data_IF_459052371481
#
_entry.id   IF_459052371481
#
_cell.length_a   1.000
_cell.length_b   1.000
_cell.length_c   1.000
_cell.angle_alpha   90.00
_cell.angle_beta   90.00
_cell.angle_gamma   90.00
#
_symmetry.space_group_name_H-M   'P 1'
#
loop_
_entity.id
_entity.type
_entity.pdbx_description
1 polymer ?
#
# COMPACT_ATOMS: atom_id res chain seq x y z
N UNK A 1 43.09 -11.53 -25.50
CA UNK A 1 42.65 -11.19 -24.77
C UNK A 1 41.34 -10.29 -25.17
N UNK A 2 39.73 -10.84 -24.91
CA UNK A 2 38.97 -10.32 -25.58
C UNK A 2 38.47 -9.21 -25.38
N UNK A 3 38.39 -8.08 -26.70
CA UNK A 3 38.35 -7.06 -27.13
C UNK A 3 37.20 -6.10 -26.12
N UNK A 4 36.56 -6.91 -25.42
CA UNK A 4 35.52 -6.38 -24.10
C UNK A 4 36.05 -6.18 -22.86
N UNK A 5 37.10 -7.06 -22.90
CA UNK A 5 37.85 -7.27 -21.30
C UNK A 5 38.55 -5.90 -21.27
N UNK A 6 39.59 -5.51 -22.68
CA UNK A 6 40.12 -4.28 -22.55
C UNK A 6 39.51 -3.77 -22.24
N UNK A 7 38.00 -2.71 -22.94
CA UNK A 7 37.23 -2.03 -23.06
C UNK A 7 36.63 -1.61 -21.40
N UNK A 8 36.47 -2.93 -20.86
CA UNK A 8 36.19 -2.89 -19.84
C UNK A 8 36.91 -2.43 -18.20
N UNK A 9 38.37 -2.73 -18.55
CA UNK A 9 39.54 -2.45 -17.50
C UNK A 9 39.91 -1.10 -17.91
N UNK A 10 39.52 -0.11 -19.25
CA UNK A 10 40.21 0.88 -19.56
C UNK A 10 38.77 1.64 -18.61
N UNK A 11 37.75 1.53 -19.13
CA UNK A 11 36.84 2.12 -18.22
C UNK A 11 36.73 2.26 -16.72
N UNK A 12 37.03 1.10 -16.02
CA UNK A 12 37.47 0.80 -15.15
C UNK A 12 38.48 1.84 -14.34
N UNK A 13 39.95 2.03 -14.98
CA UNK A 13 40.47 2.95 -14.89
C UNK A 13 40.35 4.35 -14.99
N UNK A 14 39.48 4.77 -16.33
CA UNK A 14 38.71 5.87 -16.22
C UNK A 14 38.07 6.60 -15.08
N UNK A 15 37.74 5.63 -14.58
CA UNK A 15 36.74 5.93 -12.96
C UNK A 15 37.06 5.81 -12.05
N UNK A 16 37.98 5.07 -12.06
CA UNK A 16 39.15 5.53 -10.52
C UNK A 16 39.92 6.31 -10.82
N UNK A 17 40.30 6.96 -12.03
CA UNK A 17 41.25 8.63 -12.45
C UNK A 17 40.32 9.48 -11.99
N UNK A 18 38.88 9.63 -12.19
CA UNK A 18 38.44 10.28 -11.92
C UNK A 18 37.93 10.42 -10.24
N UNK A 19 37.38 9.66 -9.62
CA UNK A 19 37.13 9.24 -8.37
C UNK A 19 38.70 9.96 -7.38
N UNK A 20 39.81 9.47 -7.94
CA UNK A 20 41.07 10.43 -7.44
C UNK A 20 40.92 12.08 -8.02
N UNK A 21 40.78 12.34 -8.95
CA UNK A 21 41.09 13.59 -9.20
C UNK A 21 39.68 14.05 -8.42
N UNK A 22 38.88 13.60 -7.77
CA UNK A 22 37.45 14.53 -6.98
C UNK A 22 38.32 14.49 -5.74
N UNK A 23 38.59 15.32 -5.27
CA UNK A 23 39.58 15.68 -3.87
C UNK A 23 37.93 15.30 -2.16
N UNK A 24 37.42 14.49 -2.39
CA UNK A 24 36.04 13.93 -1.82
C UNK A 24 36.63 13.30 -0.44
N UNK A 25 36.97 14.01 0.24
CA UNK A 25 37.42 13.66 1.92
C UNK A 25 36.68 12.39 2.67
N UNK A 26 37.16 11.10 2.88
CA UNK A 26 36.23 10.22 3.17
C UNK A 26 36.03 10.66 4.49
N UNK A 27 34.56 9.92 4.81
CA UNK A 27 33.47 10.39 5.68
C UNK A 27 33.84 9.38 6.60
N UNK A 28 34.46 9.94 8.19
CA UNK A 28 34.84 8.48 9.06
C UNK A 28 33.62 8.27 9.81
N UNK A 29 33.51 6.97 9.68
CA UNK A 29 32.18 6.83 10.32
C UNK A 29 32.44 6.91 12.03
N UNK A 30 31.08 7.41 12.81
CA UNK A 30 31.46 7.52 13.68
C UNK A 30 31.51 6.38 14.64
N UNK A 31 32.69 5.96 15.71
CA UNK A 31 33.09 4.88 16.11
C UNK A 31 31.99 4.79 17.48
N UNK A 32 30.82 3.63 17.64
CA UNK A 32 30.18 3.97 19.25
C UNK A 32 31.12 2.81 19.86
N UNK A 33 31.59 3.37 20.55
CA UNK A 33 32.09 2.92 22.06
C UNK A 33 31.50 1.73 22.64
N UNK A 34 31.86 0.64 22.41
CA UNK A 34 31.71 -0.50 22.92
C UNK A 34 32.32 -1.48 23.13
N UNK A 35 33.96 -1.24 23.37
CA UNK A 35 35.36 -1.94 24.07
C UNK A 35 34.85 -2.97 25.35
N UNK A 36 33.90 -3.78 24.73
CA UNK A 36 34.33 -5.39 25.42
C UNK A 36 33.20 -6.52 24.85
N UNK A 37 33.65 -7.89 24.56
CA UNK A 37 32.98 -8.45 23.42
C UNK A 37 32.24 -9.47 24.31
N UNK A 38 30.95 -8.81 25.18
CA UNK A 38 30.13 -9.59 25.64
C UNK A 38 28.77 -9.08 24.93
N UNK A 39 27.92 -10.27 24.91
CA UNK A 39 26.39 -9.65 24.13
C UNK A 39 25.72 -9.66 25.42
N UNK A 40 24.90 -8.60 25.41
CA UNK A 40 24.33 -7.43 26.87
C UNK A 40 22.64 -9.36 26.86
N UNK A 41 22.96 -9.47 28.38
CA UNK A 41 22.06 -10.38 28.72
C UNK A 41 20.60 -10.28 28.69
N UNK A 42 20.01 -11.40 27.32
CA UNK A 42 18.24 -11.03 27.17
C UNK A 42 17.33 -10.90 28.76
N UNK A 43 16.82 -9.85 28.71
CA UNK A 43 16.14 -9.55 29.69
C UNK A 43 15.00 -10.67 30.13
N UNK A 44 15.05 -11.68 31.11
CA UNK A 44 14.01 -12.30 30.89
C UNK A 44 12.57 -12.34 31.17
N UNK A 45 12.16 -12.85 30.02
CA UNK A 45 10.38 -12.83 29.92
C UNK A 45 9.69 -13.12 31.29
N UNK A 46 8.95 -12.39 31.84
CA UNK A 46 8.11 -12.83 32.78
C UNK A 46 7.45 -13.47 32.59
N UNK A 47 7.17 -15.26 33.88
CA UNK A 47 6.69 -16.43 33.08
C UNK A 47 5.16 -15.98 33.23
N UNK A 48 4.34 -15.82 32.37
CA UNK A 48 3.15 -15.75 32.12
C UNK A 48 2.33 -16.87 32.31
N UNK A 49 1.51 -17.29 32.94
CA UNK A 49 1.19 -19.00 33.01
C UNK A 49 0.37 -18.59 32.00
N UNK A 50 0.34 -20.02 31.09
CA UNK A 50 -0.04 -19.85 30.23
C UNK A 50 -1.92 -20.98 30.56
N UNK A 51 -3.07 -19.41 30.33
CA UNK A 51 -4.08 -20.60 30.45
C UNK A 51 -4.67 -20.69 29.23
N UNK A 52 -5.08 -21.84 29.18
CA UNK A 52 -6.05 -22.80 28.61
C UNK A 52 -6.77 -22.50 27.84
N UNK A 53 -6.78 -21.86 25.83
CA UNK A 53 -7.59 -21.47 24.92
C UNK A 53 -9.27 -22.23 25.24
N UNK A 54 -10.00 -21.65 25.52
CA UNK A 54 -11.70 -21.85 25.79
C UNK A 54 -12.50 -22.67 25.05
N UNK A 55 -11.29 -22.91 23.39
CA UNK A 55 -12.28 -23.53 22.96
C UNK A 55 -11.01 -23.92 21.25
N UNK A 56 -10.87 -25.29 21.74
CA UNK A 56 -9.93 -25.84 20.96
C UNK A 56 -10.84 -26.61 19.59
N UNK A 57 -9.79 -26.14 18.45
CA UNK A 57 -10.60 -26.92 16.99
C UNK A 57 -9.83 -28.36 17.27
N UNK A 58 -10.72 -29.24 16.50
CA UNK A 58 -10.32 -30.86 16.70
C UNK A 58 -9.13 -31.09 15.82
N UNK A 59 -8.79 -30.16 14.99
CA UNK A 59 -7.54 -30.73 14.22
C UNK A 59 -5.67 -30.50 15.09
N UNK A 60 -6.55 -29.60 16.50
CA UNK A 60 -4.73 -29.40 17.09
C UNK A 60 -4.98 -30.59 18.58
N UNK A 61 -6.08 -31.04 18.72
CA UNK A 61 -6.09 -32.20 19.65
C UNK A 61 -5.81 -33.62 19.07
N UNK A 62 -5.35 -33.77 17.94
CA UNK A 62 -4.30 -34.72 17.02
C UNK A 62 -3.40 -35.04 16.89
N UNK A 63 -2.50 -33.53 17.17
CA UNK A 63 -1.19 -33.77 16.80
C UNK A 63 0.03 -34.18 17.87
N UNK A 64 0.71 -35.40 17.77
CA UNK A 64 1.49 -35.67 19.18
C UNK A 64 2.29 -34.99 19.18
N UNK A 65 2.61 -35.02 20.55
CA UNK A 65 3.85 -33.82 21.29
C UNK A 65 4.88 -34.25 20.94
N UNK A 66 5.48 -33.14 20.18
CA UNK A 66 7.03 -33.65 20.26
C UNK A 66 7.90 -33.62 21.58
N UNK A 67 9.50 -34.78 20.97
CA UNK A 67 9.73 -34.65 22.47
C UNK A 67 10.79 -33.49 22.82
N UNK A 68 10.54 -33.26 23.84
CA UNK A 68 11.89 -32.15 24.52
C UNK A 68 13.22 -32.30 24.30
N UNK A 69 14.06 -31.97 23.73
CA UNK A 69 15.28 -32.23 23.58
C UNK A 69 16.10 -31.16 24.70
N UNK A 70 16.44 -31.28 25.63
CA UNK A 70 17.00 -30.49 26.58
C UNK A 70 18.74 -30.70 25.75
N UNK A 71 19.31 -29.18 25.83
CA UNK A 71 20.19 -28.92 25.16
C UNK A 71 20.87 -28.77 26.45
N UNK A 72 21.72 -29.70 27.17
CA UNK A 72 22.84 -29.43 28.67
C UNK A 72 23.16 -30.24 29.04
N UNK A 73 24.21 -31.31 27.97
CA UNK A 73 24.88 -32.22 29.01
C UNK A 73 25.63 -33.08 28.13
N UNK A 74 27.07 -32.63 28.16
CA UNK A 74 28.29 -33.87 27.80
C UNK A 74 28.77 -33.17 26.16
N UNK A 75 29.59 -32.44 26.74
CA UNK A 75 31.12 -31.83 25.91
C UNK A 75 32.53 -32.99 25.50
N UNK A 76 32.22 -33.60 24.80
CA UNK A 76 33.26 -34.27 24.90
C UNK A 76 33.95 -34.46 23.22
N UNK A 77 35.58 -34.13 22.46
CA UNK A 77 35.40 -33.91 21.30
C UNK A 77 35.70 -35.30 20.62
N UNK A 78 35.41 -36.03 19.73
CA UNK A 78 35.89 -37.08 18.48
C UNK A 78 35.85 -36.49 17.20
N UNK A 79 37.14 -36.81 16.80
CA UNK A 79 37.64 -36.14 15.58
C UNK A 79 37.73 -37.83 14.88
N UNK A 80 37.86 -37.61 13.09
CA UNK A 80 38.30 -38.04 12.28
C UNK A 80 36.69 -38.27 11.42
N UNK A 81 36.74 -38.45 9.90
CA UNK A 81 38.11 -38.48 8.78
C UNK A 81 37.53 -37.67 7.50
N UNK A 82 38.68 -36.62 6.63
CA UNK A 82 38.26 -36.66 5.62
C UNK A 82 38.18 -37.92 4.51
N UNK A 83 37.50 -37.49 3.60
CA UNK A 83 37.36 -38.41 2.06
C UNK A 83 36.25 -38.25 1.43
N UNK A 84 35.78 -38.12 0.11
CA UNK A 84 36.19 -38.16 -1.14
C UNK A 84 35.10 -37.64 -2.14
N UNK A 85 35.03 -37.19 -3.54
CA UNK A 85 34.57 -36.78 -4.28
C UNK A 85 33.86 -37.90 -5.29
N UNK A 86 32.88 -37.86 -5.88
CA UNK A 86 32.00 -37.84 -6.85
C UNK A 86 30.61 -37.99 -7.26
N UNK A 87 30.10 -37.06 -8.00
CA UNK A 87 29.32 -37.39 -8.78
C UNK A 87 27.76 -37.85 -8.97
N UNK A 88 26.67 -37.84 -9.53
CA UNK A 88 25.89 -38.32 -10.24
C UNK A 88 24.17 -37.04 -9.96
N UNK A 89 23.86 -36.43 -10.65
CA UNK A 89 22.32 -35.81 -11.59
C UNK A 89 21.75 -36.66 -11.73
N UNK A 90 20.51 -36.25 -12.22
CA UNK A 90 19.30 -35.59 -11.32
C UNK A 90 17.90 -35.67 -11.92
N UNK A 91 16.75 -34.98 -10.95
CA UNK A 91 15.53 -35.12 -11.21
C UNK A 91 14.58 -34.46 -10.03
N UNK A 92 14.20 -33.27 -10.46
CA UNK A 92 12.67 -33.00 -10.42
C UNK A 92 11.67 -33.30 -9.15
N UNK A 93 11.89 -31.62 -8.39
CA UNK A 93 10.47 -31.69 -8.67
C UNK A 93 10.05 -30.07 -8.64
N UNK A 94 9.23 -29.79 -9.37
CA UNK A 94 8.84 -28.36 -9.82
C UNK A 94 7.63 -28.20 -8.98
N UNK A 95 7.74 -26.44 -8.99
CA UNK A 95 6.24 -25.81 -7.83
C UNK A 95 6.58 -24.50 -7.49
N UNK A 96 6.90 -23.44 -7.88
CA UNK A 96 6.22 -22.86 -9.00
C UNK A 96 5.81 -21.82 -8.57
N UNK A 97 6.96 -20.85 -9.04
CA UNK A 97 6.20 -19.19 -9.30
C UNK A 97 7.89 -18.25 -9.88
N UNK A 98 8.17 -19.22 -11.25
CA UNK A 98 8.86 -18.22 -11.85
C UNK A 98 7.95 -17.01 -12.54
N UNK A 99 8.53 -16.14 -12.07
CA UNK A 99 8.16 -14.85 -12.51
C UNK A 99 8.86 -14.55 -13.77
N UNK A 100 8.08 -14.93 -14.95
CA UNK A 100 8.76 -14.22 -16.12
C UNK A 100 8.65 -12.96 -15.92
N UNK A 101 10.04 -12.25 -15.70
CA UNK A 101 10.42 -11.01 -16.28
C UNK A 101 10.66 -11.34 -17.95
N UNK A 102 9.28 -11.18 -18.12
CA UNK A 102 8.90 -10.74 -19.98
C UNK A 102 9.61 -9.40 -20.16
N UNK A 103 10.79 -8.88 -20.38
CA UNK A 103 11.05 -7.27 -20.93
C UNK A 103 9.67 -7.06 -22.03
N UNK A 104 8.09 -6.88 -21.78
CA UNK A 104 7.62 -6.25 -22.34
C UNK A 104 7.96 -5.30 -23.06
N UNK A 105 7.64 -5.70 -24.75
CA UNK A 105 7.93 -3.96 -25.14
C UNK A 105 7.79 -2.67 -24.86
N UNK A 106 8.31 -2.04 -24.71
CA UNK A 106 8.36 -0.11 -24.21
C UNK A 106 7.87 0.32 -25.59
N UNK A 107 6.91 -0.05 -26.32
CA UNK A 107 6.63 -0.15 -27.75
C UNK A 107 4.93 0.22 -27.53
N UNK A 108 4.24 1.10 -27.21
CA UNK A 108 2.60 0.91 -26.85
C UNK A 108 1.86 0.24 -28.22
N UNK A 109 1.52 -1.00 -27.79
CA UNK A 109 0.68 -1.78 -29.17
C UNK A 109 -0.61 -0.95 -29.44
N UNK A 110 -1.13 -0.01 -29.28
CA UNK A 110 -2.13 0.87 -29.82
C UNK A 110 -1.82 2.27 -29.62
N UNK A 111 -1.97 3.26 -30.57
CA UNK A 111 -1.75 3.98 -31.04
C UNK A 111 -2.05 5.09 -29.78
N UNK A 112 -1.49 6.18 -28.76
CA UNK A 112 -0.87 6.38 -27.74
C UNK A 112 -2.16 7.40 -27.73
N UNK A 113 -2.68 7.66 -29.31
CA UNK A 113 -3.78 9.31 -29.24
C UNK A 113 -4.87 8.42 -29.24
N UNK A 114 -4.91 7.19 -29.48
CA UNK A 114 -6.11 6.53 -29.12
C UNK A 114 -6.24 5.79 -27.83
N UNK A 115 -5.85 5.33 -27.34
CA UNK A 115 -5.84 4.99 -25.64
C UNK A 115 -6.06 6.02 -25.11
N UNK A 116 -5.72 7.47 -24.85
CA UNK A 116 -5.90 8.92 -24.54
C UNK A 116 -7.42 9.35 -24.73
N UNK A 117 -7.74 9.30 -26.27
CA UNK A 117 -9.28 9.53 -26.40
C UNK A 117 -10.05 8.17 -25.98
N UNK A 118 -9.87 7.73 -25.69
CA UNK A 118 -10.47 6.40 -25.34
C UNK A 118 -10.85 6.09 -23.57
N UNK A 119 -9.90 7.25 -22.35
CA UNK A 119 -10.11 7.51 -21.35
C UNK A 119 -10.97 8.44 -21.03
N UNK A 120 -11.21 9.36 -22.21
CA UNK A 120 -12.11 10.09 -21.57
C UNK A 120 -13.76 10.02 -22.61
N UNK A 121 -13.42 9.15 -23.30
CA UNK A 121 -15.03 8.54 -24.38
C UNK A 121 -15.73 7.86 -23.20
N UNK A 122 -16.17 8.54 -22.21
CA UNK A 122 -17.89 7.67 -21.45
C UNK A 122 -18.38 9.18 -21.31
N UNK A 123 -19.66 8.26 -20.67
CA UNK A 123 -21.06 8.68 -21.13
C UNK A 123 -21.69 8.66 -19.34
N UNK A 124 -22.32 9.25 -18.96
CA UNK A 124 -22.89 8.95 -17.44
C UNK A 124 -23.98 8.22 -17.82
N UNK A 125 -24.04 6.20 -17.43
CA UNK A 125 -24.83 5.95 -17.45
C UNK A 125 -26.19 5.11 -16.58
N UNK A 126 -25.54 5.51 -15.64
CA UNK A 126 -26.32 5.70 -14.18
C UNK A 126 -26.83 7.37 -13.40
N UNK A 127 -27.97 6.91 -12.56
CA UNK A 127 -28.17 8.09 -11.87
C UNK A 127 -27.18 8.44 -10.98
N UNK A 128 -26.87 10.10 -10.68
CA UNK A 128 -26.47 10.90 -9.35
C UNK A 128 -26.65 9.56 -8.09
N UNK A 129 -25.85 9.46 -7.49
CA UNK A 129 -26.11 8.91 -6.12
C UNK A 129 -26.67 10.17 -4.98
N UNK A 130 -27.54 9.03 -4.11
CA UNK A 130 -27.87 9.73 -3.27
C UNK A 130 -27.48 10.06 -1.79
N UNK A 131 -27.87 11.03 -0.84
CA UNK A 131 -26.73 11.10 -0.14
C UNK A 131 -28.40 10.91 1.45
N UNK A 132 -27.58 9.97 2.48
CA UNK A 132 -28.55 9.93 3.42
C UNK A 132 -28.24 10.89 4.56
N UNK A 133 -29.14 11.29 5.66
CA UNK A 133 -28.56 11.89 7.17
C UNK A 133 -27.47 11.77 7.35
N UNK A 134 -26.90 10.15 7.72
CA UNK A 134 -25.69 9.73 8.01
C UNK A 134 -24.26 9.77 7.37
N UNK A 135 -24.73 10.93 6.53
CA UNK A 135 -23.91 11.47 5.08
C UNK A 135 -23.20 10.38 4.56
N UNK A 136 -24.07 8.73 3.94
CA UNK A 136 -23.29 7.97 3.27
C UNK A 136 -23.87 8.03 1.55
N UNK A 137 -23.52 7.84 1.00
CA UNK A 137 -23.81 7.73 -0.39
C UNK A 137 -23.99 6.20 -1.29
N UNK A 138 -25.64 6.12 -1.75
CA UNK A 138 -26.04 4.97 -2.06
C UNK A 138 -26.08 5.02 -3.75
N UNK A 139 -25.89 3.95 -4.15
CA UNK A 139 -26.08 3.36 -5.66
C UNK A 139 -27.13 2.76 -5.88
N UNK A 140 -28.26 3.25 -7.02
CA UNK A 140 -28.98 2.20 -7.00
C UNK A 140 -28.95 0.73 -7.50
N UNK A 141 -27.87 0.41 -8.25
CA UNK A 141 -27.06 -0.56 -8.70
C UNK A 141 -26.32 -0.95 -8.27
N UNK A 142 -25.11 -0.37 -7.08
CA UNK A 142 -24.51 -0.92 -6.28
C UNK A 142 -24.78 -0.97 -4.96
N UNK A 143 -25.91 -1.30 -4.62
CA UNK A 143 -26.33 -0.85 -3.00
C UNK A 143 -25.64 -1.35 -1.63
N UNK A 144 -24.42 -2.47 -2.03
CA UNK A 144 -23.34 -2.71 -1.12
C UNK A 144 -22.62 -2.03 -1.32
N UNK A 145 -22.23 -0.51 -2.05
CA UNK A 145 -20.93 -0.19 -1.90
C UNK A 145 -21.76 1.27 -1.62
N UNK A 146 -21.03 1.77 -0.43
CA UNK A 146 -21.47 2.84 0.37
C UNK A 146 -20.62 3.18 1.26
N UNK A 147 -20.13 4.17 -0.07
CA UNK A 147 -19.23 5.29 1.06
C UNK A 147 -19.25 6.41 1.49
N UNK A 148 -18.99 6.90 2.70
CA UNK A 148 -19.22 8.19 3.34
C UNK A 148 -18.64 9.58 2.97
N UNK A 149 -17.95 9.78 1.68
CA UNK A 149 -16.90 10.97 1.88
C UNK A 149 -17.31 10.98 0.13
N UNK A 150 -17.46 11.96 -0.73
CA UNK A 150 -17.42 12.21 -2.36
C UNK A 150 -16.20 12.54 -2.92
N UNK A 151 -15.78 12.09 -4.06
CA UNK A 151 -14.75 12.45 -4.97
C UNK A 151 -14.53 13.85 -4.65
N UNK A 152 -15.22 14.92 -4.52
CA UNK A 152 -15.20 16.22 -4.11
C UNK A 152 -14.63 16.74 -2.68
N UNK A 153 -15.40 15.93 -1.48
CA UNK A 153 -14.58 16.17 -0.63
C UNK A 153 -13.42 15.23 -0.52
N UNK A 154 -12.98 14.54 -0.70
CA UNK A 154 -12.13 13.98 -0.65
C UNK A 154 -10.48 14.60 -1.28
N UNK A 155 -11.18 15.77 -2.29
CA UNK A 155 -10.28 16.27 -3.04
C UNK A 155 -9.63 17.66 -2.40
N UNK A 156 -10.76 18.27 -1.40
CA UNK A 156 -11.06 19.64 -0.86
C UNK A 156 -9.95 19.46 0.87
N UNK A 157 -10.74 18.06 0.96
CA UNK A 157 -9.76 17.79 2.64
C UNK A 157 -8.46 17.50 2.42
N UNK A 158 -7.99 17.19 1.45
CA UNK A 158 -6.62 16.71 0.86
C UNK A 158 -6.11 15.06 0.87
N UNK A 159 -6.28 14.60 -0.24
CA UNK A 159 -5.71 13.03 0.03
C UNK A 159 -4.89 12.76 -0.95
N UNK A 160 -4.07 11.44 -0.92
CA UNK A 160 -2.64 11.03 -1.69
C UNK A 160 -1.62 12.47 -1.52
N UNK A 161 -1.27 12.90 -0.41
CA UNK A 161 -0.40 14.20 -0.12
C UNK A 161 -0.09 15.07 -1.56
N UNK A 162 -1.45 15.34 -2.06
CA UNK A 162 -1.55 16.38 -2.87
C UNK A 162 -0.62 15.90 -4.41
N UNK A 163 -0.41 14.71 -4.73
CA UNK A 163 0.28 13.86 -5.83
C UNK A 163 -0.12 12.91 -6.37
N UNK A 164 -1.18 12.98 -6.61
CA UNK A 164 -2.68 11.52 -7.10
C UNK A 164 -2.15 12.23 -8.80
N UNK A 165 -2.39 13.46 -8.89
CA UNK A 165 -2.55 13.60 -10.44
C UNK A 165 -0.96 14.09 -11.00
N UNK A 166 -0.27 13.94 -10.42
CA UNK A 166 1.53 14.34 -11.16
C UNK A 166 1.62 13.79 -12.89
N UNK A 167 2.59 14.44 -13.26
CA UNK A 167 3.29 13.44 -14.50
C UNK A 167 3.50 11.82 -14.18
N UNK A 168 2.78 10.81 -14.45
CA UNK A 168 2.89 9.58 -14.15
C UNK A 168 3.75 9.08 -15.64
N UNK A 169 4.99 7.89 -15.66
CA UNK A 169 5.37 7.48 -16.79
C UNK A 169 5.12 5.72 -16.45
N UNK A 170 3.88 5.34 -16.88
CA UNK A 170 3.20 4.39 -17.09
C UNK A 170 4.68 3.32 -17.68
N UNK A 171 5.09 2.36 -16.90
CA UNK A 171 5.76 0.97 -17.47
C UNK A 171 5.37 0.43 -18.24
N UNK A 172 3.81 -0.12 -17.76
CA UNK A 172 2.71 -1.26 -18.94
C UNK A 172 2.74 -0.54 -20.40
N UNK A 173 2.62 0.68 -20.09
CA UNK A 173 1.92 1.51 -21.51
C UNK A 173 2.93 2.22 -22.17
N UNK A 174 4.29 2.10 -21.44
CA UNK A 174 5.41 3.15 -22.33
C UNK A 174 5.34 4.72 -22.31
N UNK A 175 4.11 5.25 -21.97
CA UNK A 175 3.58 6.81 -21.69
C UNK A 175 3.95 7.50 -20.84
N UNK A 176 3.64 8.54 -21.03
CA UNK A 176 3.36 9.67 -19.80
C UNK A 176 2.12 10.14 -19.33
N UNK A 177 1.55 9.90 -18.56
CA UNK A 177 0.25 10.68 -18.70
C UNK A 177 0.40 11.91 -17.43
N UNK A 178 -0.11 12.59 -18.08
CA UNK A 178 -0.52 13.85 -17.43
C UNK A 178 -1.57 14.94 -18.25
N UNK A 179 -2.43 16.31 -17.23
CA UNK A 179 -3.00 16.71 -17.54
C UNK A 179 -4.52 15.85 -17.78
N UNK A 180 -4.30 14.70 -17.36
CA UNK A 180 -5.99 14.03 -17.00
C UNK A 180 -6.66 14.41 -15.87
N UNK A 181 -6.12 14.72 -14.94
CA UNK A 181 -7.20 15.89 -13.71
C UNK A 181 -7.73 16.61 -14.30
N UNK A 182 -7.96 17.05 -15.85
CA UNK A 182 -8.52 18.09 -16.48
C UNK A 182 -10.37 17.85 -16.09
N UNK A 183 -10.45 16.14 -16.47
CA UNK A 183 -11.62 15.32 -16.62
C UNK A 183 -12.82 15.74 -15.42
N UNK A 184 -11.89 16.52 -14.08
CA UNK A 184 -12.47 16.95 -12.63
C UNK A 184 -13.58 17.70 -12.98
N UNK A 185 -14.75 17.52 -12.56
CA UNK A 185 -15.74 18.68 -12.48
C UNK A 185 -15.06 20.38 -11.99
N UNK A 186 -14.83 21.19 -12.71
CA UNK A 186 -14.64 22.55 -12.94
C UNK A 186 -15.35 23.22 -11.07
N UNK A 187 -16.47 22.87 -10.81
CA UNK A 187 -17.33 22.98 -9.64
C UNK A 187 -16.29 22.04 -8.29
N UNK A 188 -15.59 21.26 -8.54
CA UNK A 188 -15.26 20.59 -7.10
C UNK A 188 -13.60 21.03 -7.02
N UNK A 189 -12.96 21.70 -8.35
CA UNK A 189 -11.76 21.90 -7.89
C UNK A 189 -11.85 23.71 -7.87
N UNK A 190 -12.98 24.45 -7.43
CA UNK A 190 -13.36 25.75 -7.54
C UNK A 190 -12.85 26.03 -6.77
N UNK A 191 -11.80 27.18 -6.30
CA UNK A 191 -11.31 27.53 -5.00
C UNK A 191 -9.94 26.65 -4.56
N UNK A 192 -9.74 25.62 -5.06
CA UNK A 192 -8.89 24.75 -4.84
C UNK A 192 -7.70 24.84 -5.42
N UNK A 193 -5.89 25.14 -4.76
CA UNK A 193 -4.87 24.88 -5.45
C UNK A 193 -4.27 23.65 -5.89
N UNK A 194 -4.67 23.35 -6.99
CA UNK A 194 -4.77 22.23 -8.39
C UNK A 194 -3.34 21.53 -8.23
N UNK A 195 -1.85 23.05 -8.11
CA UNK A 195 -0.54 22.65 -8.32
C UNK A 195 -0.32 21.70 -6.83
N UNK A 196 -1.33 21.98 -5.48
CA UNK A 196 -0.39 21.53 -4.16
C UNK A 196 -1.80 20.47 -4.33
N UNK A 197 -2.63 20.37 -4.43
CA UNK A 197 -3.27 19.22 -4.11
C UNK A 197 -3.95 18.02 -4.78
N UNK A 198 -3.52 18.70 -6.44
CA UNK A 198 -3.90 17.53 -7.33
C UNK A 198 -2.31 17.04 -7.92
N UNK A 199 -1.65 17.64 -8.65
CA UNK A 199 -0.35 17.97 -9.37
C UNK A 199 0.87 18.15 -8.55
N UNK A 200 0.81 17.96 -7.72
CA UNK A 200 2.18 18.30 -6.68
C UNK A 200 3.45 17.04 -7.16
N UNK A 201 4.86 17.25 -7.63
CA UNK A 201 5.53 16.44 -8.37
C UNK A 201 5.93 15.45 -6.97
N UNK A 202 5.90 16.16 -5.56
CA UNK A 202 5.98 15.00 -4.73
C UNK A 202 4.97 14.69 -3.60
N UNK A 203 4.81 13.78 -2.94
CA UNK A 203 3.65 13.55 -1.79
C UNK A 203 4.11 14.67 -0.45
N UNK A 204 3.21 15.21 0.16
CA UNK A 204 3.17 15.99 1.05
C UNK A 204 2.33 15.45 1.87
N UNK A 205 2.68 14.96 3.27
CA UNK A 205 1.78 14.44 4.30
C UNK A 205 1.25 15.86 4.66
N UNK A 206 1.48 16.65 4.91
CA UNK A 206 0.80 17.81 5.08
C UNK A 206 -0.69 18.47 4.29
N UNK A 207 -0.49 17.99 2.86
CA UNK A 207 -1.75 18.55 2.47
C UNK A 207 -3.23 17.44 2.75
N UNK A 208 -2.75 16.10 3.31
CA UNK A 208 -3.11 15.63 3.71
C UNK A 208 -4.22 15.55 4.61
N UNK A 209 -5.65 15.46 5.30
CA UNK A 209 -6.51 15.54 6.09
C UNK A 209 -6.05 15.61 7.36
N UNK A 210 -5.38 13.64 7.68
CA UNK A 210 -4.82 13.51 8.86
C UNK A 210 -3.43 13.88 8.98
N UNK A 211 -2.73 15.15 8.18
CA UNK A 211 -0.92 15.43 8.06
C UNK A 211 -0.03 14.28 8.02
N UNK A 212 -0.34 12.84 7.58
CA UNK A 212 0.59 12.00 7.46
C UNK A 212 0.49 10.83 6.44
N UNK A 213 1.81 10.38 5.96
CA UNK A 213 1.95 9.62 4.71
C UNK A 213 1.28 8.35 4.92
N UNK A 214 0.68 7.67 4.28
CA UNK A 214 -0.19 6.68 3.73
C UNK A 214 -0.19 6.00 2.30
N UNK A 215 -0.26 4.96 2.64
CA UNK A 215 -0.76 4.11 0.94
C UNK A 215 0.69 3.65 -0.03
N UNK A 216 0.30 3.09 -1.23
CA UNK A 216 1.37 2.37 -2.22
C UNK A 216 1.11 3.55 -3.12
N UNK A 217 2.57 3.45 -3.54
CA UNK A 217 2.41 4.17 -5.02
C UNK A 217 1.91 3.91 -5.78
N UNK A 218 1.56 4.17 -6.53
CA UNK A 218 1.04 4.26 -8.28
C UNK A 218 2.00 3.09 -8.94
N UNK A 219 3.29 3.20 -9.02
CA UNK A 219 4.05 2.36 -9.92
C UNK A 219 4.01 0.95 -8.61
N UNK A 220 3.88 0.88 -7.62
CA UNK A 220 3.65 -0.53 -7.25
C UNK A 220 2.21 -0.76 -7.11
N UNK A 221 0.84 -0.16 -7.48
CA UNK A 221 -0.43 -0.70 -7.64
C UNK A 221 -0.21 -0.97 -9.17
N UNK A 222 0.50 -0.20 -9.92
CA UNK A 222 1.24 -1.14 -11.44
C UNK A 222 1.79 -1.99 -11.09
N UNK A 223 2.74 -2.58 -10.62
CA UNK A 223 3.52 -3.88 -10.17
C UNK A 223 2.64 -4.91 -10.05
N UNK A 224 1.50 -4.91 -8.81
CA UNK A 224 0.73 -5.56 -8.14
C UNK A 224 -0.05 -5.98 -9.18
N UNK A 225 -0.69 -5.49 -10.50
CA UNK A 225 -1.92 -5.39 -11.59
C UNK A 225 -3.28 -4.62 -11.09
N UNK A 226 -2.77 -3.81 -10.06
CA UNK A 226 -4.00 -3.52 -9.76
C UNK A 226 -4.91 -1.99 -10.38
N UNK A 227 -3.92 -1.56 -11.33
CA UNK A 227 -4.18 -0.60 -12.51
C UNK A 227 -5.21 -1.05 -13.58
N UNK A 228 -6.49 -0.75 -14.16
CA UNK A 228 -7.22 -0.96 -15.20
C UNK A 228 -6.60 0.01 -16.48
N UNK A 229 -5.57 -0.65 -17.40
CA UNK A 229 -5.38 0.66 -18.07
C UNK A 229 -6.08 0.76 -19.25
N UNK A 230 -6.78 0.06 -19.51
CA UNK A 230 -8.16 0.08 -20.45
C UNK A 230 -9.02 1.58 -20.26
N UNK A 231 -9.43 1.70 -18.53
CA UNK A 231 -10.44 2.04 -17.86
C UNK A 231 -9.78 3.68 -17.17
N UNK A 232 -8.91 3.15 -16.32
CA UNK A 232 -8.33 3.71 -15.31
C UNK A 232 -6.87 4.02 -15.13
N UNK A 233 -6.37 4.64 -15.68
CA UNK A 233 -4.55 4.91 -15.50
C UNK A 233 -4.30 4.66 -14.12
N UNK A 234 -4.89 5.79 -13.21
CA UNK A 234 -4.56 6.26 -12.15
C UNK A 234 -4.88 5.08 -11.13
N UNK A 235 -6.42 4.04 -11.40
CA UNK A 235 -6.49 3.21 -10.41
C UNK A 235 -7.90 3.52 -9.81
N UNK A 236 -7.49 3.82 -8.41
CA UNK A 236 -8.79 3.48 -7.55
C UNK A 236 -9.50 4.80 -7.58
N UNK A 237 -8.92 5.62 -7.60
CA UNK A 237 -9.52 7.41 -7.34
C UNK A 237 -10.22 7.54 -8.95
N UNK A 238 -9.46 7.61 -9.69
CA UNK A 238 -9.97 8.11 -10.41
C UNK A 238 -11.26 7.10 -11.31
N UNK A 239 -11.03 5.70 -11.07
CA UNK A 239 -12.13 4.72 -10.86
C UNK A 239 -13.69 5.48 -10.44
N UNK A 240 -13.28 5.89 -9.24
CA UNK A 240 -14.17 6.36 -8.01
C UNK A 240 -14.97 7.80 -8.81
N UNK A 241 -14.32 8.67 -9.49
CA UNK A 241 -14.53 9.92 -9.54
C UNK A 241 -15.38 9.56 -10.71
N UNK A 242 -15.44 9.06 -11.71
CA UNK A 242 -15.72 8.56 -13.13
C UNK A 242 -17.27 7.98 -12.50
N UNK A 243 -16.81 6.45 -11.71
CA UNK A 243 -18.06 6.13 -11.00
C UNK A 243 -19.28 7.00 -10.23
N UNK A 244 -18.26 7.61 -9.66
CA UNK A 244 -19.52 8.82 -8.87
C UNK A 244 -20.41 9.67 -9.39
N UNK A 245 -20.17 9.74 -11.33
CA UNK A 245 -20.61 10.98 -12.40
C UNK A 245 -21.32 9.51 -12.91
N UNK A 246 -21.32 8.40 -12.84
CA UNK A 246 -22.51 7.46 -13.39
C UNK A 246 -21.70 6.79 -14.36
N UNK A 247 -20.45 6.98 -14.65
CA UNK A 247 -19.69 5.81 -15.22
C UNK A 247 -20.32 4.46 -14.95
N UNK A 248 -20.23 3.48 -15.82
CA UNK A 248 -20.08 1.61 -15.56
C UNK A 248 -19.26 0.96 -16.34
N UNK A 249 -18.47 0.53 -16.12
CA UNK A 249 -17.53 -0.51 -16.70
C UNK A 249 -17.32 -1.66 -16.30
N UNK A 250 -16.90 -2.74 -17.16
CA UNK A 250 -16.42 -4.11 -16.29
C UNK A 250 -15.69 -4.17 -15.37
N UNK A 251 -14.84 -2.84 -14.62
CA UNK A 251 -13.92 -2.85 -14.15
C UNK A 251 -14.81 -2.48 -12.37
N UNK A 252 -16.13 -1.97 -12.17
CA UNK A 252 -16.74 -1.88 -11.36
C UNK A 252 -16.93 -3.17 -10.01
N UNK A 253 -17.16 -4.29 -10.46
CA UNK A 253 -17.09 -5.23 -9.58
C UNK A 253 -15.63 -5.58 -8.86
N UNK A 254 -14.66 -5.33 -9.58
CA UNK A 254 -13.91 -5.42 -8.68
C UNK A 254 -13.00 -4.68 -8.18
N UNK A 255 -13.54 -3.40 -8.19
CA UNK A 255 -13.19 -2.18 -7.24
C UNK A 255 -14.52 -1.99 -5.93
N UNK A 256 -14.97 -2.05 -6.69
CA UNK A 256 -16.33 -2.42 -5.19
C UNK A 256 -15.88 -3.13 -4.13
N UNK A 257 -15.28 -4.64 -5.07
CA UNK A 257 -14.56 -5.95 -4.15
C UNK A 257 -14.03 -5.50 -3.45
N UNK A 258 -12.87 -4.22 -3.58
CA UNK A 258 -11.98 -3.87 -3.08
C UNK A 258 -12.48 -3.10 -1.84
N UNK A 259 -13.27 -2.20 -2.44
CA UNK A 259 -13.76 -1.29 -1.73
C UNK A 259 -13.81 -1.97 -0.17
N UNK A 260 -15.36 -3.01 -0.28
CA UNK A 260 -15.50 -3.51 0.87
C UNK A 260 -14.63 -4.27 1.61
N UNK A 261 -13.40 -5.01 1.10
CA UNK A 261 -12.20 -5.40 1.87
C UNK A 261 -11.71 -4.85 2.61
N UNK A 262 -11.97 -3.23 2.37
CA UNK A 262 -10.79 -2.54 2.58
C UNK A 262 -11.61 -1.63 4.01
N UNK A 263 -12.68 -1.14 3.54
CA UNK A 263 -13.25 -0.12 4.19
C UNK A 263 -14.89 -0.63 4.70
N UNK A 264 -15.24 -1.25 3.93
CA UNK A 264 -17.14 -2.04 4.13
C UNK A 264 -17.40 -2.35 5.45
N UNK A 265 -18.41 -2.37 5.73
CA UNK A 265 -18.68 -3.42 6.86
C UNK A 265 -17.82 -3.60 7.55
N UNK A 266 -17.46 -5.03 7.08
CA UNK A 266 -15.94 -5.92 7.26
C UNK A 266 -14.96 -5.90 7.02
N UNK A 267 -14.92 -4.85 6.31
CA UNK A 267 -13.32 -4.48 5.93
C UNK A 267 -12.24 -4.25 6.72
N UNK A 268 -11.18 -4.80 6.12
CA UNK A 268 -9.50 -4.66 7.42
C UNK A 268 -9.61 -3.57 7.28
N UNK A 269 -9.61 -2.45 7.32
CA UNK A 269 -9.22 -1.00 7.79
C UNK A 269 -10.06 -0.50 8.35
N UNK A 270 -11.20 -0.75 8.11
CA UNK A 270 -12.31 0.06 9.11
C UNK A 270 -12.23 -1.19 10.43
N UNK A 271 -12.42 -2.37 10.25
CA UNK A 271 -12.13 -3.04 11.39
C UNK A 271 -11.36 -3.00 12.15
N UNK A 272 -10.08 -2.43 11.99
CA UNK A 272 -8.86 -2.29 12.71
C UNK A 272 -9.28 -0.49 13.25
N UNK A 273 -9.71 0.07 12.73
CA UNK A 273 -9.43 1.45 13.48
C UNK A 273 -11.14 1.33 14.36
N UNK A 274 -11.23 1.06 14.29
CA UNK A 274 -12.67 0.79 15.37
C UNK A 274 -12.07 -0.34 16.39
N UNK A 275 -11.11 -0.76 16.24
CA UNK A 275 -10.71 -1.46 17.63
C UNK A 275 -9.58 -0.77 17.97
N UNK A 276 -9.23 0.37 17.45
CA UNK A 276 -8.22 1.63 17.85
C UNK A 276 -8.68 2.66 18.63
N UNK A 277 -10.09 2.61 18.62
CA UNK A 277 -11.07 3.60 19.06
C UNK A 277 -11.22 2.83 20.27
N UNK A 278 -12.11 1.90 20.51
CA UNK A 278 -12.18 0.95 20.99
C UNK A 278 -10.77 0.64 22.60
N UNK A 279 -9.68 0.44 22.01
CA UNK A 279 -8.38 0.38 22.64
C UNK A 279 -8.05 1.78 23.34
N UNK A 280 -8.54 2.76 22.63
CA UNK A 280 -8.36 4.23 23.39
C UNK A 280 -9.43 4.22 24.43
N UNK A 281 -10.63 3.56 23.96
CA UNK A 281 -11.60 4.18 24.93
C UNK A 281 -12.42 5.24 24.78
N UNK A 282 -12.45 5.31 23.91
CA UNK A 282 -12.84 6.53 22.89
C UNK A 282 -14.62 6.52 22.52
N UNK A 283 -15.43 6.80 22.58
CA UNK A 283 -17.10 6.47 22.58
C UNK A 283 -17.50 7.44 21.55
N UNK A 284 -17.27 8.74 21.44
CA UNK A 284 -17.47 10.33 20.87
C UNK A 284 -16.57 10.67 19.62
N UNK A 285 -17.07 10.56 18.31
CA UNK A 285 -16.32 11.43 17.34
C UNK A 285 -17.44 12.63 16.83
N UNK A 286 -16.85 13.84 16.75
CA UNK A 286 -17.29 15.00 16.17
C UNK A 286 -17.53 14.62 14.32
N UNK A 287 -18.00 14.88 13.66
CA UNK A 287 -18.37 15.19 12.38
C UNK A 287 -16.79 15.97 11.74
N UNK A 288 -16.63 17.42 12.25
CA UNK A 288 -16.97 18.11 11.96
C UNK A 288 -14.69 18.65 12.05
N UNK A 289 -14.11 17.70 13.05
CA UNK A 289 -12.90 17.41 13.28
C UNK A 289 -12.46 18.67 14.38
N UNK A 290 -13.53 18.88 14.72
CA UNK A 290 -13.43 20.67 16.19
C UNK A 290 -13.11 19.97 17.48
N UNK A 291 -13.02 18.37 17.63
CA UNK A 291 -12.00 18.14 18.85
C UNK A 291 -10.65 18.47 18.63
N UNK A 292 -10.05 19.85 18.86
CA UNK A 292 -9.08 19.82 18.64
C UNK A 292 -7.90 19.30 20.34
N UNK A 293 -8.92 18.59 21.77
CA UNK A 293 -8.72 18.28 22.39
C UNK A 293 -9.10 16.65 22.70
N UNK A 294 -9.04 16.00 21.23
CA UNK A 294 -9.55 14.70 21.39
C UNK A 294 -8.37 13.77 21.77
N UNK A 295 -8.54 12.72 21.73
CA UNK A 295 -7.55 11.42 21.72
C UNK A 295 -7.49 11.25 20.38
N UNK A 296 -6.15 11.68 19.36
CA UNK A 296 -5.58 11.01 18.25
C UNK A 296 -6.00 9.79 18.05
N UNK A 297 -6.88 9.25 17.22
CA UNK A 297 -6.44 7.56 17.39
C UNK A 297 -6.20 7.32 15.70
N UNK A 298 -4.49 7.02 15.71
CA UNK A 298 -4.25 5.88 14.79
C UNK A 298 -3.87 6.67 13.08
N UNK A 299 -3.84 8.24 13.00
CA UNK A 299 -3.69 9.12 12.24
C UNK A 299 -3.94 8.36 10.47
N UNK A 300 -2.52 7.30 10.43
CA UNK A 300 -2.20 6.70 9.48
C UNK A 300 -3.81 5.97 8.97
N UNK A 301 -4.18 5.39 10.03
CA UNK A 301 -5.36 4.39 9.50
C UNK A 301 -6.28 5.44 9.12
N UNK A 302 -6.59 6.51 9.63
CA UNK A 302 -7.55 7.08 9.70
C UNK A 302 -7.65 7.95 7.72
N UNK A 303 -6.35 8.24 7.36
CA UNK A 303 -5.46 8.64 6.25
C UNK A 303 -5.97 7.47 5.06
N UNK A 304 -5.83 6.36 5.59
CA UNK A 304 -5.82 4.96 4.62
C UNK A 304 -7.40 5.08 4.48
N UNK A 305 -8.20 4.88 5.53
CA UNK A 305 -9.37 4.75 5.11
C UNK A 305 -10.39 5.81 4.15
N UNK A 306 -9.88 7.14 4.87
CA UNK A 306 -9.72 8.41 3.92
C UNK A 306 -10.13 8.25 2.15
N UNK A 307 -8.63 7.71 2.33
CA UNK A 307 -8.33 7.62 0.55
C UNK A 307 -8.86 6.30 -0.30
N UNK A 308 -9.87 5.54 0.31
CA UNK A 308 -10.76 4.43 0.36
C UNK A 308 -12.51 4.92 0.57
N UNK A 309 -12.06 6.46 0.70
CA UNK A 309 -14.00 7.40 0.73
C UNK A 309 -14.74 6.31 1.74
N UNK A 310 -13.73 6.69 3.20
CA UNK A 310 -14.41 6.42 4.25
C UNK A 310 -14.04 6.86 5.26
N UNK A 311 -14.91 7.58 6.49
CA UNK A 311 -14.54 7.72 7.65
C UNK A 311 -15.27 7.61 8.80
N UNK A 312 -14.65 7.74 9.73
CA UNK A 312 -15.36 7.29 10.67
C UNK A 312 -16.34 7.99 11.36
N UNK A 313 -17.49 7.89 11.90
CA UNK A 313 -18.45 8.72 12.56
C UNK A 313 -19.24 8.28 13.29
N UNK A 314 -20.02 9.27 14.15
CA UNK A 314 -20.46 8.50 15.56
C UNK A 314 -21.30 7.00 15.55
N UNK A 315 -22.17 7.33 14.40
CA UNK A 315 -22.86 5.83 14.04
C UNK A 315 -22.10 4.32 13.87
N UNK A 316 -20.87 4.47 13.64
CA UNK A 316 -19.78 3.33 13.18
C UNK A 316 -19.35 3.34 14.58
N UNK A 317 -19.25 4.18 15.17
CA UNK A 317 -19.12 3.27 17.05
C UNK A 317 -19.71 3.16 17.76
N UNK A 318 -20.73 3.66 17.62
CA UNK A 318 -22.33 2.98 18.25
C UNK A 318 -22.34 1.80 17.85
N UNK A 319 -22.66 1.53 16.64
CA UNK A 319 -22.37 0.17 16.46
C UNK A 319 -21.20 -0.67 16.96
N UNK A 320 -19.84 -0.73 16.76
CA UNK A 320 -18.95 -1.24 17.42
C UNK A 320 -19.07 -1.53 18.76
N UNK A 321 -19.24 -0.24 20.09
CA UNK A 321 -19.34 -0.76 21.52
C UNK A 321 -21.09 -1.58 21.35
N UNK A 322 -22.33 -1.09 20.80
CA UNK A 322 -23.31 -1.79 20.83
C UNK A 322 -23.02 -3.35 20.37
N UNK A 323 -21.71 -3.63 20.05
CA UNK A 323 -21.73 -5.14 19.51
C UNK A 323 -22.27 -5.93 18.62
N UNK A 324 -22.59 -5.13 17.50
CA UNK A 324 -23.10 -5.38 15.80
C UNK A 324 -22.35 -6.07 15.07
#
# INVERSE_FOLDING_TARGET
MNDYETRRLEKIQQNQKLLADLNIKPVVPKVARNTDGKPPAKKRKVLQEQTAPARSSARIAAAPSKPSYNEDEIAKPIALPRSAVKKGKPSSSNLGSIVKDEDEPLVPSKNIDEIREGWNAWSSTASPPTRDEDQVFHFEDYPAFTPNKSPEEMLREGCFGGSYYRPLRSRKLGIIVEDDWKEIPESWISGLHVERFLTSPQYDPDVNKYKVSCGQSIEEWEAAGWISHEHDVRGWFQWYTRFFRGRRCEDDNRQVSRWKKCVGETGRWRRMLLKKYGQAGVRTVFDDGEDEEGVEVSPVMHQTCHHWAFEVRQQHLDEFWHGR
#
